data_IF_864272963689
#
_entry.id   IF_864272963689
#
_cell.length_a   1.000
_cell.length_b   1.000
_cell.length_c   1.000
_cell.angle_alpha   90.00
_cell.angle_beta   90.00
_cell.angle_gamma   90.00
#
_symmetry.space_group_name_H-M   'P 1'
#
loop_
_entity.id
_entity.type
_entity.pdbx_description
1 polymer ?
#
# COMPACT_ATOMS: atom_id res chain seq x y z
N UNK A 1 16.32 -3.64 11.43
CA UNK A 1 15.34 -2.72 11.74
C UNK A 1 14.22 -3.40 12.84
N UNK A 2 13.37 -2.08 13.30
CA UNK A 2 12.78 -2.44 14.58
C UNK A 2 11.18 -2.30 13.73
N UNK A 3 11.20 -2.78 12.52
CA UNK A 3 9.84 -2.44 11.51
C UNK A 3 9.57 -4.32 11.92
N UNK A 4 7.86 -4.36 11.87
CA UNK A 4 7.52 -5.42 12.02
C UNK A 4 7.44 -5.91 10.79
N UNK A 5 6.89 -7.36 10.59
CA UNK A 5 6.65 -7.91 9.11
C UNK A 5 5.42 -9.05 10.01
N UNK A 6 3.85 -8.36 9.06
CA UNK A 6 2.54 -8.67 9.06
C UNK A 6 2.41 -9.36 8.45
N UNK A 7 2.83 -10.44 7.06
CA UNK A 7 3.05 -10.72 5.90
C UNK A 7 2.67 -9.79 4.51
N UNK A 8 2.94 -8.91 4.74
CA UNK A 8 2.68 -8.15 3.64
C UNK A 8 4.20 -7.80 3.00
N UNK A 9 5.53 -8.40 3.43
CA UNK A 9 6.60 -8.87 2.38
C UNK A 9 7.47 -7.68 2.61
N UNK A 10 7.03 -6.43 3.61
CA UNK A 10 7.87 -5.50 3.23
C UNK A 10 9.62 -5.55 3.52
N UNK A 11 9.21 -6.22 4.72
CA UNK A 11 11.11 -6.58 5.26
C UNK A 11 11.68 -7.81 4.06
N UNK A 12 11.04 -8.06 3.71
CA UNK A 12 11.20 -8.92 2.42
C UNK A 12 12.17 -7.76 1.23
N UNK A 13 10.96 -7.26 1.00
CA UNK A 13 12.03 -5.62 0.02
C UNK A 13 12.25 -5.17 0.21
N UNK A 14 12.88 -4.35 1.86
CA UNK A 14 13.75 -4.04 2.30
C UNK A 14 15.19 -4.74 2.47
N UNK A 15 15.18 -6.17 2.48
CA UNK A 15 16.19 -7.11 2.50
C UNK A 15 16.75 -7.18 0.61
N UNK A 16 15.97 -7.48 -0.33
CA UNK A 16 16.23 -6.58 -1.64
C UNK A 16 16.88 -5.41 -2.26
N UNK A 17 16.29 -4.03 -1.70
CA UNK A 17 16.94 -3.17 -1.21
C UNK A 17 18.65 -3.23 -0.96
N UNK A 18 18.98 -3.92 0.03
CA UNK A 18 20.29 -3.87 0.53
C UNK A 18 21.15 -4.97 -0.27
N UNK A 19 20.20 -6.06 -0.77
CA UNK A 19 21.08 -6.82 -1.79
C UNK A 19 21.64 -5.87 -3.08
N UNK A 20 21.02 -5.26 -3.21
CA UNK A 20 20.97 -4.33 -4.58
C UNK A 20 21.95 -3.19 -4.35
N UNK A 21 21.83 -2.45 -3.36
CA UNK A 21 23.00 -1.64 -2.49
C UNK A 21 24.42 -1.97 -2.50
N UNK A 22 24.73 -3.60 -2.38
CA UNK A 22 25.68 -4.04 -1.76
C UNK A 22 26.38 -4.84 -2.34
N UNK A 23 25.73 -5.31 -3.73
CA UNK A 23 25.85 -6.08 -4.90
C UNK A 23 25.79 -7.49 -4.14
N UNK A 24 24.85 -8.35 -3.62
CA UNK A 24 25.08 -9.28 -2.90
C UNK A 24 23.98 -10.47 -3.40
N UNK A 25 23.51 -11.15 -2.99
CA UNK A 25 22.59 -12.14 -3.02
C UNK A 25 21.70 -12.05 -1.94
N UNK A 26 20.36 -12.04 -2.30
CA UNK A 26 19.18 -11.84 -0.82
C UNK A 26 19.67 -13.42 -0.11
N UNK A 27 20.06 -14.01 -0.47
CA UNK A 27 20.59 -15.47 0.40
C UNK A 27 21.77 -15.03 1.37
N UNK A 28 22.38 -14.03 1.16
CA UNK A 28 23.55 -13.80 2.35
C UNK A 28 22.98 -13.00 3.23
N UNK A 29 21.78 -12.35 2.72
CA UNK A 29 20.88 -11.05 3.93
C UNK A 29 20.29 -12.27 4.98
N UNK A 30 20.26 -12.30 6.47
CA UNK A 30 19.76 -12.22 7.49
C UNK A 30 18.97 -10.99 8.08
N UNK A 31 17.07 -11.81 8.37
CA UNK A 31 16.70 -10.22 8.66
C UNK A 31 16.41 -10.50 9.96
N UNK A 32 17.21 -10.17 11.09
CA UNK A 32 16.81 -10.07 12.81
C UNK A 32 15.37 -9.96 12.79
N UNK A 33 14.87 -10.68 13.86
CA UNK A 33 13.63 -10.52 14.41
C UNK A 33 13.44 -9.33 15.28
N UNK A 34 12.39 -8.42 15.06
CA UNK A 34 12.01 -7.49 16.08
C UNK A 34 12.08 -7.90 17.74
N UNK A 35 13.44 -7.07 18.35
CA UNK A 35 13.46 -7.44 19.83
C UNK A 35 13.41 -5.55 20.33
N UNK A 36 12.46 -5.32 21.39
CA UNK A 36 12.80 -3.70 21.88
C UNK A 36 14.64 -3.52 22.48
N UNK A 37 14.81 -4.49 22.97
CA UNK A 37 16.47 -4.62 23.97
C UNK A 37 17.14 -4.27 22.52
N UNK A 38 17.10 -5.00 21.61
CA UNK A 38 18.24 -5.03 20.64
C UNK A 38 18.20 -4.24 19.12
N UNK A 39 16.90 -3.90 18.62
CA UNK A 39 16.30 -3.12 17.35
C UNK A 39 16.16 -1.76 17.52
N UNK A 40 15.91 -1.14 16.62
CA UNK A 40 16.08 0.33 16.53
C UNK A 40 14.44 0.84 16.82
N UNK A 41 14.25 1.66 17.38
CA UNK A 41 13.10 2.44 16.92
C UNK A 41 12.44 2.55 15.69
N UNK A 42 11.23 1.93 15.25
CA UNK A 42 10.10 2.06 14.13
C UNK A 42 8.64 2.40 14.79
N UNK A 43 7.81 3.29 13.71
CA UNK A 43 6.71 3.42 14.28
C UNK A 43 5.61 2.63 13.83
N UNK A 44 5.98 1.50 13.46
CA UNK A 44 4.77 0.52 13.55
C UNK A 44 4.48 -0.03 11.66
N UNK A 45 4.00 -0.72 11.77
CA UNK A 45 3.48 -1.05 10.37
C UNK A 45 1.98 -0.40 10.49
N UNK A 46 1.66 0.89 9.93
CA UNK A 46 0.39 1.26 9.37
C UNK A 46 0.92 2.49 8.33
N UNK A 47 -0.38 3.17 7.73
CA UNK A 47 -0.43 4.05 6.91
C UNK A 47 0.70 3.93 5.51
N UNK A 48 0.77 2.00 5.30
CA UNK A 48 1.48 1.87 4.25
C UNK A 48 3.01 2.56 4.02
N UNK A 49 3.41 2.29 5.56
CA UNK A 49 4.82 3.17 5.19
C UNK A 49 6.20 2.30 5.05
N UNK A 50 5.95 1.25 5.89
CA UNK A 50 7.25 -0.14 6.00
C UNK A 50 8.10 0.09 5.21
N UNK A 51 7.38 -0.18 3.69
CA UNK A 51 8.79 -0.73 2.31
C UNK A 51 9.24 0.76 2.18
N UNK A 52 8.15 1.81 2.13
CA UNK A 52 8.81 3.74 1.81
C UNK A 52 10.13 3.74 3.02
N UNK A 53 9.66 3.92 4.21
CA UNK A 53 10.68 4.31 5.67
C UNK A 53 11.84 3.41 5.98
N UNK A 54 11.53 1.81 6.03
CA UNK A 54 12.85 1.07 6.05
C UNK A 54 13.36 0.84 5.25
N UNK A 55 12.79 0.76 3.83
CA UNK A 55 13.92 1.04 2.25
C UNK A 55 14.48 1.93 2.45
N UNK A 56 13.97 3.58 2.50
CA UNK A 56 15.38 4.47 2.41
C UNK A 56 16.06 4.54 3.63
N UNK A 57 16.10 3.53 4.65
CA UNK A 57 16.61 3.60 5.68
C UNK A 57 17.49 2.38 5.41
N UNK A 58 17.44 1.92 4.71
CA UNK A 58 18.34 0.35 4.51
C UNK A 58 19.59 1.07 3.74
N UNK A 59 18.49 1.96 2.50
CA UNK A 59 19.58 2.75 1.54
C UNK A 59 21.02 3.79 2.22
N UNK A 60 20.16 4.12 3.16
CA UNK A 60 21.28 5.16 4.09
C UNK A 60 22.22 4.34 4.65
N UNK A 61 21.87 2.87 5.32
CA UNK A 61 22.58 2.32 6.24
C UNK A 61 23.21 1.39 4.88
N UNK A 62 23.27 1.14 3.92
CA UNK A 62 24.29 1.10 2.64
C UNK A 62 25.17 1.23 2.08
N UNK A 63 24.84 2.63 1.83
CA UNK A 63 25.52 3.77 1.48
C UNK A 63 26.94 3.60 2.77
N UNK A 64 26.41 4.21 4.08
CA UNK A 64 27.84 4.07 4.85
C UNK A 64 28.15 2.53 4.74
N UNK A 65 27.31 1.67 4.99
CA UNK A 65 28.49 0.41 4.71
C UNK A 65 29.57 0.28 3.73
N UNK A 66 28.98 0.90 2.47
CA UNK A 66 29.72 1.03 1.18
C UNK A 66 31.11 1.95 1.73
N UNK A 67 30.82 3.05 1.98
CA UNK A 67 31.87 3.67 2.39
C UNK A 67 32.81 2.93 3.29
N UNK A 68 32.75 2.47 4.68
CA UNK A 68 33.22 1.78 5.10
C UNK A 68 34.17 0.61 4.33
N UNK A 69 33.55 -0.09 4.01
CA UNK A 69 34.02 -1.50 2.95
C UNK A 69 35.06 -0.92 1.55
N UNK A 70 34.91 0.43 1.12
CA UNK A 70 35.62 1.16 0.53
C UNK A 70 37.03 1.82 0.79
N UNK A 71 36.93 2.50 1.83
CA UNK A 71 38.16 2.88 2.83
C UNK A 71 38.81 1.45 2.92
N UNK A 72 38.27 0.15 3.39
CA UNK A 72 39.22 -0.81 3.75
C UNK A 72 40.01 -1.25 2.55
N UNK A 73 38.98 -1.50 1.20
CA UNK A 73 39.63 -1.52 -0.21
C UNK A 73 40.99 -0.89 -0.51
N UNK A 74 40.50 0.69 -0.41
CA UNK A 74 41.29 1.64 -0.65
C UNK A 74 42.72 1.31 0.40
N UNK A 75 42.64 1.18 1.40
CA UNK A 75 44.17 1.40 2.41
C UNK A 75 44.80 -0.60 1.81
N UNK A 76 44.30 -1.27 1.58
CA UNK A 76 44.47 -2.71 1.20
C UNK A 76 45.17 -2.47 -0.09
N UNK A 77 44.82 -1.43 -0.61
CA UNK A 77 45.22 -1.46 -2.14
C UNK A 77 46.01 0.11 -2.38
N UNK A 78 46.65 0.37 -1.19
CA UNK A 78 47.56 1.56 -1.17
C UNK A 78 47.42 2.70 -2.16
N UNK A 79 45.70 2.64 -2.59
CA UNK A 79 45.10 3.88 -2.68
C UNK A 79 44.86 5.02 -2.50
N UNK A 80 45.10 6.29 -2.40
CA UNK A 80 44.47 7.69 -1.74
C UNK A 80 42.89 7.85 -2.25
N UNK A 81 42.11 7.08 -3.21
CA UNK A 81 40.78 7.58 -3.59
C UNK A 81 39.75 6.45 -3.61
N UNK A 82 38.09 6.59 -3.02
CA UNK A 82 38.00 5.33 -3.40
C UNK A 82 36.68 5.94 -4.53
N UNK A 83 37.12 6.65 -5.52
CA UNK A 83 36.78 7.17 -6.77
C UNK A 83 36.74 5.99 -7.53
N UNK A 84 35.85 5.82 -8.62
CA UNK A 84 35.60 4.95 -9.32
C UNK A 84 35.34 3.35 -8.43
N UNK A 85 35.60 3.14 -7.52
CA UNK A 85 35.29 1.80 -6.93
C UNK A 85 33.46 1.24 -6.80
N UNK A 86 33.34 0.20 -7.03
CA UNK A 86 31.78 -0.22 -7.39
C UNK A 86 32.15 -1.83 -6.28
N UNK A 87 30.70 -1.68 -5.64
CA UNK A 87 30.57 -3.32 -5.34
C UNK A 87 29.70 -3.97 -6.91
N UNK A 88 30.14 -5.19 -7.46
CA UNK A 88 29.49 -5.98 -8.12
C UNK A 88 29.76 -7.15 -7.64
N UNK A 89 28.22 -8.41 -7.80
CA UNK A 89 29.38 -9.63 -7.67
C UNK A 89 29.94 -10.31 -6.23
N UNK A 90 29.40 -9.78 -5.09
CA UNK A 90 29.56 -10.10 -4.35
C UNK A 90 31.55 -9.77 -3.56
N UNK A 91 32.30 -8.38 -4.59
CA UNK A 91 33.24 -7.59 -4.49
C UNK A 91 33.59 -6.11 -4.83
N UNK A 92 34.48 -5.70 -4.11
CA UNK A 92 34.96 -4.52 -4.47
C UNK A 92 35.33 -4.10 -5.29
N UNK A 93 35.50 -3.52 -6.93
CA UNK A 93 35.76 -3.52 -8.28
C UNK A 93 36.73 -2.10 -8.47
N UNK A 94 38.16 -2.11 -8.70
CA UNK A 94 38.70 -0.80 -9.23
C UNK A 94 39.68 -1.02 -10.27
N UNK A 95 38.92 -0.91 -11.72
CA UNK A 95 39.65 -1.23 -12.84
C UNK A 95 39.50 -2.77 -12.71
N UNK A 96 41.19 -3.21 -12.94
CA UNK A 96 41.52 -5.09 -13.04
C UNK A 96 41.15 -5.08 -11.63
N UNK A 97 41.06 -4.22 -10.46
CA UNK A 97 41.14 -5.08 -9.24
C UNK A 97 40.35 -5.28 -8.50
N UNK A 98 40.18 -6.44 -8.26
CA UNK A 98 39.15 -7.32 -7.06
C UNK A 98 39.42 -7.82 -6.41
N UNK A 99 38.18 -7.13 -4.94
CA UNK A 99 38.36 -8.46 -3.41
C UNK A 99 37.19 -8.56 -3.37
N UNK A 100 37.14 -9.84 -3.00
CA UNK A 100 35.54 -10.54 -2.18
C UNK A 100 35.29 -9.44 -1.22
N UNK A 101 33.89 -8.97 -0.64
CA UNK A 101 33.33 -8.38 0.42
C UNK A 101 34.18 -9.51 1.78
N UNK A 102 34.16 -10.83 1.45
CA UNK A 102 34.74 -11.89 2.65
C UNK A 102 35.82 -11.70 3.10
N UNK A 103 36.97 -11.09 1.67
CA UNK A 103 37.89 -10.77 2.39
C UNK A 103 38.29 -9.30 2.54
N UNK A 104 37.52 -8.50 2.14
CA UNK A 104 37.14 -6.90 3.31
C UNK A 104 36.57 -7.16 4.33
N UNK A 105 35.73 -7.87 4.72
CA UNK A 105 35.10 -8.09 6.22
C UNK A 105 36.37 -8.96 6.92
N UNK A 106 37.28 -10.05 6.74
CA UNK A 106 38.28 -10.60 7.28
C UNK A 106 39.49 -9.26 7.33
N UNK A 107 39.65 -8.53 6.86
CA UNK A 107 40.59 -7.26 6.58
C UNK A 107 39.81 -6.52 7.93
N UNK A 108 38.62 -6.09 8.10
CA UNK A 108 38.05 -5.32 9.12
C UNK A 108 38.43 -6.06 10.48
N UNK A 109 38.00 -7.47 10.38
CA UNK A 109 37.60 -8.28 11.93
C UNK A 109 39.28 -7.64 12.91
N UNK A 110 40.42 -8.22 11.73
CA UNK A 110 41.76 -8.50 11.93
C UNK A 110 42.50 -6.97 12.28
N UNK A 111 41.57 -5.91 11.82
CA UNK A 111 42.28 -4.24 12.28
C UNK A 111 41.36 -3.76 13.20
N UNK A 112 40.09 -3.65 13.57
CA UNK A 112 39.01 -2.89 13.87
C UNK A 112 38.00 -3.75 14.37
N UNK A 113 37.83 -5.00 14.30
CA UNK A 113 36.30 -5.61 14.70
C UNK A 113 35.24 -5.45 13.20
N UNK A 114 34.21 -5.86 13.32
CA UNK A 114 33.27 -5.81 12.49
C UNK A 114 32.58 -4.92 12.23
N UNK A 115 32.03 -5.05 10.57
CA UNK A 115 31.70 -3.36 9.56
C UNK A 115 30.14 -3.23 10.50
N UNK A 116 29.84 -1.96 10.98
CA UNK A 116 28.56 -1.76 11.51
C UNK A 116 28.46 -0.51 11.06
N UNK A 117 27.17 -0.46 10.44
CA UNK A 117 26.53 0.37 9.93
C UNK A 117 25.31 0.71 10.27
N UNK A 118 24.64 2.51 10.29
CA UNK A 118 23.10 2.81 10.60
C UNK A 118 22.81 3.71 9.30
N UNK A 119 21.59 3.30 9.13
CA UNK A 119 20.66 3.84 8.61
C UNK A 119 19.55 4.83 9.17
N UNK A 120 18.74 6.03 8.95
CA UNK A 120 17.81 6.84 9.44
C UNK A 120 17.22 7.38 8.44
N UNK A 121 15.65 7.32 8.04
CA UNK A 121 15.34 8.00 6.95
C UNK A 121 13.72 8.58 7.68
N UNK A 122 13.85 9.76 7.63
CA UNK A 122 12.41 10.96 7.78
C UNK A 122 12.67 11.43 6.78
N UNK A 123 11.26 11.54 6.28
CA UNK A 123 11.12 12.72 5.19
C UNK A 123 10.09 13.76 5.51
N UNK A 124 10.53 15.34 4.99
CA UNK A 124 10.47 16.38 5.87
C UNK A 124 8.62 16.51 5.16
N UNK A 125 8.05 16.83 5.74
CA UNK A 125 6.61 17.08 5.49
C UNK A 125 6.67 18.00 4.18
N UNK A 126 5.78 17.84 3.31
CA UNK A 126 6.04 19.03 1.52
C UNK A 126 5.46 19.98 2.40
N UNK A 127 5.64 21.43 1.90
CA UNK A 127 4.99 22.34 2.05
C UNK A 127 3.60 22.37 1.51
N UNK A 128 2.75 23.06 2.33
CA UNK A 128 1.40 22.83 1.78
C UNK A 128 0.63 24.33 2.60
N UNK A 129 -0.48 24.84 2.07
CA UNK A 129 -1.05 25.90 1.85
C UNK A 129 -2.08 25.68 3.59
N UNK A 130 -1.46 26.51 4.19
CA UNK A 130 -2.49 25.95 5.88
C UNK A 130 -3.59 26.66 5.57
N UNK A 131 -3.65 28.18 4.79
CA UNK A 131 -5.44 28.61 4.64
C UNK A 131 -6.38 27.41 4.04
N UNK A 132 -5.77 26.77 2.95
CA UNK A 132 -7.18 25.22 2.56
C UNK A 132 -7.12 24.14 3.29
N UNK A 133 -5.77 23.82 4.09
CA UNK A 133 -6.26 22.67 4.79
C UNK A 133 -5.73 22.78 6.54
N UNK A 134 -7.16 23.45 7.54
CA UNK A 134 -6.90 23.46 8.60
C UNK A 134 -7.06 22.36 9.57
N UNK A 135 -6.32 22.69 10.50
CA UNK A 135 -6.73 21.29 11.28
C UNK A 135 -6.41 19.89 10.92
N UNK A 136 -6.19 19.46 9.46
CA UNK A 136 -5.99 18.37 9.28
C UNK A 136 -4.59 17.34 10.16
N UNK A 137 -4.84 16.51 10.82
CA UNK A 137 -3.77 15.95 11.45
C UNK A 137 -2.59 15.37 10.26
N UNK A 138 -2.92 15.72 9.04
CA UNK A 138 -1.62 15.10 8.08
C UNK A 138 -2.45 15.69 6.53
N UNK A 139 -2.08 17.02 6.92
CA UNK A 139 -2.24 18.51 5.85
C UNK A 139 -1.79 18.04 4.55
N UNK A 140 -0.75 17.70 4.49
CA UNK A 140 0.30 16.92 3.06
C UNK A 140 0.80 15.76 3.74
N UNK A 141 0.98 14.87 2.22
CA UNK A 141 1.65 13.56 1.77
C UNK A 141 2.97 13.97 0.78
N UNK A 142 3.56 13.10 1.39
CA UNK A 142 5.19 13.05 0.76
C UNK A 142 4.91 12.28 -0.55
N UNK A 143 4.34 10.85 -0.74
CA UNK A 143 4.17 10.86 -2.24
C UNK A 143 2.99 9.87 -1.92
N UNK A 144 1.99 10.66 -2.41
CA UNK A 144 0.74 10.18 -3.15
C UNK A 144 0.78 9.07 -4.13
N UNK A 145 -0.10 8.31 -3.97
CA UNK A 145 -0.97 7.15 -5.21
C UNK A 145 -2.06 7.33 -5.48
N UNK A 146 -1.91 6.84 -6.64
CA UNK A 146 -3.56 6.68 -7.69
C UNK A 146 -3.99 5.37 -8.05
N UNK A 147 -5.43 5.34 -7.65
CA UNK A 147 -5.79 3.94 -8.07
C UNK A 147 -6.83 4.00 -8.60
N UNK A 148 -7.31 3.20 -9.65
CA UNK A 148 -8.40 2.76 -10.33
C UNK A 148 -8.70 1.03 -10.26
N UNK A 149 -10.98 1.11 -9.77
CA UNK A 149 -10.94 -0.12 -9.88
C UNK A 149 -11.96 -0.69 -10.88
N UNK A 150 -12.27 -1.19 -11.51
CA UNK A 150 -13.12 -1.97 -12.37
C UNK A 150 -13.90 -3.30 -12.07
N UNK A 151 -15.09 -3.59 -12.04
CA UNK A 151 -15.54 -4.96 -11.47
C UNK A 151 -16.33 -4.89 -12.50
N UNK A 152 -17.14 -6.16 -13.00
CA UNK A 152 -18.16 -6.42 -13.25
C UNK A 152 -18.76 -7.16 -12.55
N UNK A 153 -20.18 -7.26 -12.59
CA UNK A 153 -20.68 -7.92 -11.61
C UNK A 153 -22.23 -8.40 -12.60
N UNK A 154 -22.72 -9.92 -12.21
CA UNK A 154 -23.84 -10.31 -11.94
C UNK A 154 -24.81 -9.99 -11.02
N UNK A 155 -25.91 -10.05 -11.43
CA UNK A 155 -27.37 -9.60 -10.11
C UNK A 155 -28.29 -10.58 -10.62
N UNK A 156 -28.35 -11.69 -9.37
CA UNK A 156 -29.93 -12.18 -9.29
C UNK A 156 -31.58 -11.61 -9.43
N UNK A 157 -32.40 -11.87 -10.08
CA UNK A 157 -33.20 -10.26 -10.00
C UNK A 157 -34.00 -11.29 -9.19
N UNK A 158 -34.42 -12.51 -8.44
CA UNK A 158 -35.44 -13.27 -7.87
C UNK A 158 -34.52 -13.18 -6.54
N UNK A 159 -33.39 -13.09 -6.31
CA UNK A 159 -32.82 -13.41 -4.90
C UNK A 159 -32.23 -11.76 -4.55
N UNK A 160 -31.49 -11.28 -5.68
CA UNK A 160 -30.82 -9.81 -5.20
C UNK A 160 -28.91 -10.65 -5.01
N UNK A 161 -29.00 -11.87 -4.94
CA UNK A 161 -27.77 -12.04 -5.05
C UNK A 161 -26.70 -12.03 -5.86
N UNK A 162 -25.31 -11.29 -5.48
CA UNK A 162 -24.34 -10.68 -6.62
C UNK A 162 -23.39 -11.63 -6.71
N UNK A 163 -22.88 -11.75 -8.47
CA UNK A 163 -21.99 -12.48 -8.62
C UNK A 163 -20.68 -11.80 -9.22
N UNK A 164 -19.56 -11.31 -8.38
CA UNK A 164 -18.26 -10.87 -9.49
C UNK A 164 -17.66 -11.77 -9.91
N UNK A 165 -17.85 -11.47 -11.69
CA UNK A 165 -17.40 -11.63 -12.87
C UNK A 165 -16.17 -11.53 -13.03
N UNK A 166 -15.67 -10.12 -12.66
CA UNK A 166 -14.31 -9.67 -12.87
C UNK A 166 -13.82 -8.82 -12.34
N UNK A 167 -12.80 -8.51 -11.80
CA UNK A 167 -12.10 -7.52 -10.91
C UNK A 167 -10.62 -7.06 -11.85
N UNK A 168 -10.58 -5.62 -12.32
CA UNK A 168 -9.49 -5.04 -12.32
C UNK A 168 -8.94 -4.40 -11.61
N UNK A 169 -7.73 -3.73 -11.20
CA UNK A 169 -6.85 -3.18 -10.00
C UNK A 169 -5.77 -2.31 -11.04
N UNK A 170 -5.89 -0.83 -11.08
CA UNK A 170 -4.73 -0.29 -11.33
C UNK A 170 -4.36 0.22 -10.35
N UNK A 171 -2.85 0.42 -10.23
CA UNK A 171 -2.26 1.15 -8.91
C UNK A 171 -0.75 1.32 -9.20
N UNK A 172 -0.91 2.69 -8.50
CA UNK A 172 0.40 3.51 -9.08
C UNK A 172 1.40 3.12 -7.45
N UNK A 173 2.42 2.00 -7.83
CA UNK A 173 3.00 1.68 -7.28
C UNK A 173 4.57 2.24 -7.16
N UNK A 174 4.85 3.36 -8.14
CA UNK A 174 6.09 4.08 -7.69
C UNK A 174 7.09 3.41 -8.61
N UNK A 175 7.75 2.53 -7.78
CA UNK A 175 8.43 1.45 -8.71
C UNK A 175 8.53 0.34 -7.52
N UNK A 176 7.81 -0.94 -8.76
CA UNK A 176 7.72 -2.01 -8.01
C UNK A 176 9.09 -3.35 -7.90
N UNK A 177 8.97 -3.13 -6.64
CA UNK A 177 10.25 -3.58 -5.56
C UNK A 177 10.34 -5.03 -5.97
N UNK A 178 9.00 -5.44 -5.68
CA UNK A 178 8.88 -7.20 -5.90
C UNK A 178 7.16 -7.17 -6.29
N UNK A 179 6.91 -7.22 -7.99
CA UNK A 179 5.83 -7.49 -8.07
C UNK A 179 4.11 -8.40 -7.78
N UNK A 180 5.30 -9.50 -7.47
CA UNK A 180 4.30 -10.68 -6.99
C UNK A 180 3.74 -10.58 -5.53
N UNK A 181 4.96 -9.84 -4.92
CA UNK A 181 4.33 -9.45 -3.44
C UNK A 181 2.90 -8.17 -3.13
N UNK A 182 3.42 -7.48 -4.44
CA UNK A 182 2.36 -6.18 -4.82
C UNK A 182 0.93 -6.79 -5.58
N UNK A 183 0.71 -7.78 -6.14
CA UNK A 183 -0.07 -8.84 -6.79
C UNK A 183 -0.87 -9.30 -5.45
N UNK A 184 -0.16 -9.93 -5.00
CA UNK A 184 -0.65 -10.41 -3.38
C UNK A 184 -1.34 -9.70 -3.00
N UNK A 185 -0.42 -8.21 -2.42
CA UNK A 185 -1.11 -7.35 -1.65
C UNK A 185 -2.60 -7.08 -2.48
N UNK A 186 -2.54 -6.48 -3.18
CA UNK A 186 -3.78 -5.99 -4.24
C UNK A 186 -4.61 -7.49 -4.03
N UNK A 187 -4.94 -8.71 -4.50
CA UNK A 187 -5.60 -9.83 -4.26
C UNK A 187 -6.47 -9.91 -3.24
N UNK A 188 -5.42 -9.63 -1.90
CA UNK A 188 -5.89 -9.66 -0.23
C UNK A 188 -6.59 -8.34 -0.07
N UNK A 189 -6.04 -7.01 -0.42
CA UNK A 189 -7.19 -5.74 0.04
C UNK A 189 -8.79 -6.32 -0.73
N UNK A 190 -8.50 -6.07 -2.36
CA UNK A 190 -9.56 -6.69 -2.90
C UNK A 190 -10.23 -7.66 -2.19
N UNK A 191 -9.89 -8.78 -1.86
CA UNK A 191 -11.19 -9.61 -0.81
C UNK A 191 -11.49 -9.05 0.40
N UNK A 192 -10.87 -8.52 0.96
CA UNK A 192 -10.96 -7.49 2.03
C UNK A 192 -12.19 -6.50 1.86
N UNK A 193 -11.96 -6.20 0.61
CA UNK A 193 -12.85 -4.94 0.09
C UNK A 193 -13.95 -5.48 -0.45
N UNK A 194 -14.21 -6.81 -0.68
CA UNK A 194 -14.98 -7.46 -1.14
C UNK A 194 -16.45 -8.11 0.17
N UNK A 195 -15.29 -8.22 1.27
CA UNK A 195 -16.29 -8.72 2.59
C UNK A 195 -16.67 -7.87 2.89
N UNK A 196 -16.36 -6.08 2.93
CA UNK A 196 -16.99 -5.22 3.44
C UNK A 196 -18.08 -4.63 2.71
N UNK A 197 -18.10 -4.83 1.12
CA UNK A 197 -18.87 -4.53 0.05
C UNK A 197 -20.06 -5.46 0.39
N UNK A 198 -20.14 -6.66 0.75
CA UNK A 198 -21.73 -7.81 0.61
C UNK A 198 -21.66 -8.05 1.59
N UNK A 199 -21.15 -8.52 2.68
CA UNK A 199 -20.82 -9.56 3.39
C UNK A 199 -20.58 -8.90 5.17
N UNK A 200 -19.63 -8.47 5.38
CA UNK A 200 -18.98 -8.55 6.43
C UNK A 200 -19.80 -7.05 6.55
N UNK A 201 -20.35 -7.33 8.70
CA UNK A 201 -21.30 -6.56 9.41
C UNK A 201 -20.84 -6.95 10.76
N UNK A 202 -20.82 -5.65 11.68
CA UNK A 202 -20.73 -6.04 13.09
C UNK A 202 -21.74 -5.75 13.72
N UNK A 203 -22.50 -6.51 14.13
CA UNK A 203 -24.11 -6.76 14.66
C UNK A 203 -24.12 -6.62 16.07
N UNK A 204 -24.62 -5.57 17.10
CA UNK A 204 -24.57 -5.00 18.41
C UNK A 204 -25.76 -5.22 18.25
N UNK A 205 -26.12 -5.70 19.70
CA UNK A 205 -27.47 -5.33 20.92
C UNK A 205 -27.40 -5.27 22.52
N UNK A 206 -27.63 -4.16 22.76
CA UNK A 206 -27.13 -3.99 24.37
C UNK A 206 -25.37 -3.75 25.07
N UNK A 207 -24.74 -3.38 23.79
CA UNK A 207 -23.30 -3.03 23.96
C UNK A 207 -22.72 -4.64 23.41
N UNK A 208 -23.10 -5.68 23.34
CA UNK A 208 -22.96 -6.79 22.93
C UNK A 208 -22.31 -7.14 21.32
N UNK A 209 -21.69 -7.53 20.94
CA UNK A 209 -21.34 -8.27 19.73
C UNK A 209 -22.28 -9.31 19.80
N UNK A 210 -23.27 -9.75 18.48
CA UNK A 210 -23.75 -10.82 18.69
C UNK A 210 -23.23 -12.09 18.14
N UNK A 211 -22.56 -11.35 16.52
CA UNK A 211 -21.68 -12.05 15.95
C UNK A 211 -20.29 -12.42 16.29
N UNK A 212 -19.74 -12.40 17.43
CA UNK A 212 -18.30 -12.86 17.08
C UNK A 212 -17.63 -13.89 16.85
N UNK A 213 -17.60 -14.53 15.52
CA UNK A 213 -17.38 -15.75 15.10
C UNK A 213 -17.12 -15.89 13.67
N UNK A 214 -16.40 -16.88 13.31
CA UNK A 214 -16.50 -16.55 11.74
C UNK A 214 -17.17 -17.24 10.98
N UNK A 215 -18.46 -18.05 11.69
CA UNK A 215 -19.79 -18.67 11.13
C UNK A 215 -20.84 -16.90 10.69
N UNK A 216 -20.79 -16.63 11.58
CA UNK A 216 -21.73 -15.16 11.60
C UNK A 216 -21.43 -14.44 11.42
N UNK A 217 -20.11 -13.64 11.09
CA UNK A 217 -19.37 -12.35 10.75
C UNK A 217 -18.78 -13.27 9.63
N UNK A 218 -19.59 -13.17 7.99
CA UNK A 218 -19.74 -13.44 6.82
C UNK A 218 -17.94 -12.83 6.20
N UNK A 219 -16.75 -13.72 6.40
CA UNK A 219 -16.09 -12.97 5.40
C UNK A 219 -16.10 -13.59 4.01
N UNK A 220 -15.19 -13.37 3.04
CA UNK A 220 -15.62 -13.82 1.62
C UNK A 220 -14.68 -15.14 1.83
N UNK A 221 -14.98 -16.01 1.37
CA UNK A 221 -14.33 -17.55 1.10
C UNK A 221 -13.62 -17.53 -0.17
N UNK A 222 -12.51 -18.79 -0.69
CA UNK A 222 -11.58 -18.87 -2.08
C UNK A 222 -13.28 -18.94 -2.97
N UNK A 223 -14.44 -19.28 -2.88
CA UNK A 223 -15.44 -19.82 -3.99
C UNK A 223 -16.24 -17.98 -4.24
N UNK A 224 -15.92 -17.32 -3.30
CA UNK A 224 -16.76 -15.73 -3.53
C UNK A 224 -15.14 -14.86 -4.42
N UNK A 225 -14.44 -15.10 -4.72
CA UNK A 225 -12.92 -14.42 -5.14
C UNK A 225 -13.25 -14.35 -6.64
N UNK A 226 -13.32 -13.35 -7.41
CA UNK A 226 -13.22 -13.12 -9.00
C UNK A 226 -11.25 -13.42 -9.33
N UNK A 227 -11.06 -13.77 -10.28
CA UNK A 227 -9.50 -13.58 -10.91
C UNK A 227 -9.47 -12.06 -10.56
N UNK A 228 -8.64 -11.66 -10.26
CA UNK A 228 -8.00 -10.25 -9.93
C UNK A 228 -6.86 -9.71 -10.99
N UNK A 229 -7.53 -9.30 -11.71
CA UNK A 229 -6.01 -8.66 -12.91
C UNK A 229 -5.98 -7.33 -12.40
N UNK A 230 -4.44 -7.68 -12.15
CA UNK A 230 -3.29 -6.58 -11.54
C UNK A 230 -2.89 -5.51 -12.34
N UNK A 231 -2.64 -4.50 -12.51
CA UNK A 231 -1.72 -3.19 -13.67
C UNK A 231 -1.11 -2.65 -12.63
N UNK A 232 -0.05 -2.90 -12.57
CA UNK A 232 1.50 -1.67 -11.83
C UNK A 232 1.53 -0.53 -12.40
N UNK A 233 1.04 0.30 -11.98
CA UNK A 233 1.62 1.89 -12.99
C UNK A 233 2.84 2.53 -11.80
N UNK A 234 3.74 2.23 -12.96
CA UNK A 234 5.26 2.83 -12.24
C UNK A 234 5.53 4.22 -12.61
N UNK A 235 4.81 5.00 -11.76
CA UNK A 235 5.42 6.74 -11.49
C UNK A 235 5.70 7.01 -10.70
N UNK A 236 7.00 6.93 -10.34
CA UNK A 236 8.26 7.02 -9.41
C UNK A 236 7.89 8.61 -8.25
N UNK A 237 8.09 7.70 -7.43
CA UNK A 237 8.09 8.74 -5.68
C UNK A 237 9.35 9.30 -6.04
N UNK A 238 9.24 10.25 -5.52
CA UNK A 238 10.28 11.62 -5.36
C UNK A 238 11.12 10.86 -4.24
N UNK A 239 10.50 10.65 -3.14
CA UNK A 239 11.17 10.38 -1.90
C UNK A 239 11.07 9.06 -1.70
N UNK A 240 10.83 7.80 -2.21
CA UNK A 240 10.27 6.65 -2.35
C UNK A 240 12.45 5.39 -2.90
N UNK A 241 12.21 5.07 -1.88
CA UNK A 241 13.56 3.76 -2.35
C UNK A 241 13.27 3.29 -3.73
N UNK A 242 14.11 3.86 -4.48
CA UNK A 242 14.35 3.86 -6.15
C UNK A 242 12.78 4.80 -6.85
N UNK A 243 12.10 5.20 -6.24
CA UNK A 243 11.00 5.60 -6.49
C UNK A 243 9.49 4.89 -6.22
N UNK A 244 9.71 3.92 -5.07
CA UNK A 244 8.83 2.99 -4.72
C UNK A 244 7.36 4.33 -3.61
N UNK A 245 6.28 3.67 -3.60
CA UNK A 245 5.78 3.70 -2.87
C UNK A 245 4.79 2.82 -2.05
N UNK A 246 4.15 3.26 -1.05
CA UNK A 246 3.12 2.35 -0.03
C UNK A 246 2.02 1.78 -1.41
N UNK A 247 1.76 0.66 -0.81
CA UNK A 247 0.37 -0.41 -1.73
C UNK A 247 -0.48 -1.09 -0.82
N UNK A 248 0.10 -0.94 0.74
CA UNK A 248 -0.42 -1.99 0.98
C UNK A 248 -1.82 -2.07 1.44
N UNK A 249 -2.26 -0.64 1.83
CA UNK A 249 -4.07 -0.34 2.14
C UNK A 249 -4.57 0.03 1.01
N UNK A 250 -4.70 0.77 0.05
CA UNK A 250 -5.14 1.17 -1.22
C UNK A 250 -6.14 -0.11 -1.62
N UNK A 251 -5.65 -1.50 -2.05
CA UNK A 251 -6.53 -2.19 -2.70
C UNK A 251 -8.03 -2.67 -1.82
N UNK A 252 -7.94 -1.97 -0.78
CA UNK A 252 -9.28 -2.61 0.06
C UNK A 252 -9.94 -1.44 0.47
N UNK A 253 -9.47 -0.11 -0.33
CA UNK A 253 -10.36 1.52 -0.35
C UNK A 253 -11.79 1.16 -1.37
N UNK A 254 -11.61 1.24 -2.62
CA UNK A 254 -12.53 1.20 -3.43
C UNK A 254 -13.39 0.63 -3.74
N UNK A 255 -12.92 -0.99 -3.02
CA UNK A 255 -14.53 -2.41 -3.54
C UNK A 255 -15.61 -1.56 -3.09
N UNK A 256 -15.86 -0.90 -1.76
CA UNK A 256 -17.27 -1.19 -1.46
C UNK A 256 -18.08 0.17 -2.50
N UNK A 257 -16.98 0.71 -2.95
CA UNK A 257 -17.67 2.04 -3.86
C UNK A 257 -17.57 1.17 -5.65
N UNK A 258 -16.87 0.49 -5.98
CA UNK A 258 -16.97 -0.27 -7.27
C UNK A 258 -17.88 -1.05 -7.48
N UNK A 259 -18.02 -1.92 -6.73
CA UNK A 259 -19.33 -2.59 -6.43
C UNK A 259 -20.96 -2.30 -6.35
N UNK A 260 -20.66 -1.33 -5.77
CA UNK A 260 -22.04 -0.29 -5.39
C UNK A 260 -22.65 0.04 -6.61
N UNK A 261 -21.89 0.31 -7.22
CA UNK A 261 -21.51 1.19 -8.78
C UNK A 261 -22.12 0.07 -10.01
N UNK A 262 -21.78 -1.16 -9.99
CA UNK A 262 -21.49 -1.61 -10.69
C UNK A 262 -22.67 -2.69 -10.58
N UNK A 263 -23.37 -3.01 -9.74
CA UNK A 263 -24.72 -3.54 -8.92
C UNK A 263 -25.57 -2.50 -9.50
N UNK A 264 -25.84 -0.95 -9.02
CA UNK A 264 -26.78 -0.03 -9.43
C UNK A 264 -26.55 0.03 -11.25
N UNK A 265 -25.71 -0.51 -11.85
CA UNK A 265 -25.79 -0.63 -13.27
C UNK A 265 -26.39 -1.41 -13.70
N UNK A 266 -26.26 -3.27 -12.79
CA UNK A 266 -26.37 -4.22 -13.46
C UNK A 266 -28.22 -4.44 -13.23
N UNK A 267 -28.00 -3.45 -12.05
CA UNK A 267 -29.50 -3.82 -11.22
C UNK A 267 -30.88 -2.64 -11.62
N UNK A 268 -30.35 -1.48 -11.39
CA UNK A 268 -30.82 0.01 -11.79
C UNK A 268 -31.20 0.10 -9.90
N UNK A 269 -30.76 -0.77 -8.80
CA UNK A 269 -30.68 -0.48 -7.51
C UNK A 269 -29.58 0.26 -6.82
N UNK A 270 -29.89 1.25 -6.36
CA UNK A 270 -28.56 1.89 -5.48
C UNK A 270 -28.90 1.49 -4.05
N UNK A 271 -27.92 0.98 -3.59
CA UNK A 271 -28.40 0.89 -1.84
C UNK A 271 -27.08 1.57 -1.52
N UNK A 272 -26.88 2.51 -0.81
CA UNK A 272 -26.88 3.97 0.12
C UNK A 272 -25.53 2.92 1.42
N UNK A 273 -25.78 1.92 1.33
CA UNK A 273 -24.88 1.47 3.13
C UNK A 273 -24.78 -0.22 2.60
N UNK A 274 -23.37 0.00 3.04
CA UNK A 274 -22.28 -1.37 3.37
C UNK A 274 -23.12 -2.23 4.16
N UNK A 275 -23.06 -3.04 4.17
CA UNK A 275 -23.01 -4.51 3.53
C UNK A 275 -24.14 -4.19 2.40
N UNK A 276 -23.55 -4.61 1.29
CA UNK A 276 -24.69 -4.60 0.31
C UNK A 276 -25.07 -5.71 -0.25
N UNK A 277 -26.08 -6.40 0.93
CA UNK A 277 -26.77 -7.59 1.12
C UNK A 277 -27.79 -7.85 -0.05
N UNK A 278 -27.90 -9.33 -0.32
CA UNK A 278 -28.73 -9.76 -1.33
C UNK A 278 -30.26 -9.29 -0.91
N UNK A 279 -30.75 -9.55 0.38
CA UNK A 279 -31.68 -8.95 0.82
C UNK A 279 -32.30 -7.28 0.48
N UNK A 280 -31.29 -6.37 0.89
CA UNK A 280 -31.03 -5.38 0.63
C UNK A 280 -31.39 -4.73 -1.12
N UNK A 281 -31.05 -5.32 -2.34
CA UNK A 281 -31.20 -5.37 -3.53
C UNK A 281 -32.66 -6.12 -3.66
N UNK A 282 -32.87 -7.23 -3.24
CA UNK A 282 -34.56 -7.31 -2.75
C UNK A 282 -35.66 -6.79 -2.87
N UNK A 283 -35.33 -6.30 -1.69
CA UNK A 283 -36.15 -5.52 -0.71
C UNK A 283 -36.37 -4.10 -1.63
N UNK A 284 -35.65 -3.60 -1.99
CA UNK A 284 -35.30 -2.23 -2.75
C UNK A 284 -35.92 -2.20 -4.21
N UNK A 285 -36.01 -3.73 -4.91
CA UNK A 285 -36.64 -3.61 -6.19
C UNK A 285 -37.86 -4.35 -6.00
N UNK A 286 -38.60 -4.77 -4.86
CA UNK A 286 -39.92 -5.11 -4.66
C UNK A 286 -40.85 -3.62 -4.37
N UNK A 287 -39.95 -2.72 -4.08
CA UNK A 287 -40.29 -1.30 -3.46
C UNK A 287 -40.23 -0.84 -4.90
N UNK A 288 -41.38 -0.48 -5.46
CA UNK A 288 -41.96 0.92 -6.96
C UNK A 288 -41.12 1.73 -6.39
N UNK A 289 -39.86 2.21 -7.37
CA UNK A 289 -39.54 3.63 -7.19
C UNK A 289 -40.48 4.78 -7.65
N UNK A 290 -41.50 5.27 -6.49
CA UNK A 290 -42.16 6.17 -6.76
C UNK A 290 -42.06 7.26 -7.87
N UNK A 291 -42.56 7.80 -9.06
CA UNK A 291 -42.10 8.62 -9.98
C UNK A 291 -42.78 9.82 -9.22
N UNK A 292 -41.98 9.98 -7.99
CA UNK A 292 -42.45 11.74 -7.93
C UNK A 292 -41.23 12.41 -7.64
N UNK A 293 -40.17 12.76 -8.63
CA UNK A 293 -39.60 13.93 -8.74
C UNK A 293 -40.67 14.61 -9.66
N UNK A 294 -42.01 14.89 -9.37
CA UNK A 294 -42.98 15.46 -9.76
C UNK A 294 -42.33 17.14 -10.34
N UNK A 295 -42.85 17.24 -11.33
CA UNK A 295 -42.44 18.53 -12.31
C UNK A 295 -43.39 20.30 -11.49
N UNK A 296 -43.37 19.56 -10.17
CA UNK A 296 -43.71 20.77 -8.96
C UNK A 296 -42.34 21.55 -8.41
N UNK A 297 -41.02 21.17 -8.71
CA UNK A 297 -40.09 22.06 -7.97
C UNK A 297 -39.83 23.22 -8.82
N UNK A 298 -39.64 23.03 -10.47
CA UNK A 298 -39.54 24.33 -11.79
C UNK A 298 -40.70 25.37 -11.34
N UNK A 299 -41.90 24.96 -11.63
CA UNK A 299 -43.03 26.37 -10.89
C UNK A 299 -42.92 26.64 -9.57
N UNK A 300 -42.53 26.54 -8.35
CA UNK A 300 -41.82 26.84 -7.48
C UNK A 300 -41.27 27.85 -7.77
N UNK A 301 -40.02 27.81 -8.05
CA UNK A 301 -38.91 28.28 -8.51
C UNK A 301 -39.00 29.96 -9.08
N UNK A 302 -39.77 29.41 -10.59
CA UNK A 302 -40.06 30.74 -11.28
C UNK A 302 -41.25 31.86 -10.62
N UNK A 303 -42.04 31.48 -9.79
CA UNK A 303 -43.32 32.49 -9.10
C UNK A 303 -42.20 32.74 -8.34
N UNK A 304 -41.52 32.76 -7.41
CA UNK A 304 -40.38 33.40 -6.38
C UNK A 304 -39.59 34.36 -6.50
N UNK A 305 -39.44 34.20 -8.42
CA UNK A 305 -38.49 35.33 -8.77
C UNK A 305 -39.46 36.73 -9.47
N UNK A 306 -40.55 36.52 -9.20
CA UNK A 306 -41.61 37.52 -9.63
C UNK A 306 -42.01 38.76 -8.88
N UNK A 307 -41.58 38.39 -7.56
CA UNK A 307 -42.15 39.44 -6.81
C UNK A 307 -40.93 39.93 -6.01
N UNK A 308 -40.23 40.64 -6.41
CA UNK A 308 -39.73 42.26 -5.59
C UNK A 308 -40.39 42.97 -6.04
N UNK A 309 -41.01 43.97 -4.70
CA UNK A 309 -40.97 45.41 -4.79
C UNK A 309 -39.90 46.18 -4.88
N UNK A 310 -39.43 47.11 -5.56
CA UNK A 310 -38.77 47.98 -5.83
C UNK A 310 -39.15 49.30 -4.79
N UNK A 311 -38.03 49.51 -3.95
CA UNK A 311 -37.75 50.80 -4.06
C UNK A 311 -36.39 50.90 -4.08
#
# INVERSE_FOLDING_TARGET
>A
SGAVEIGTGALTGAAQILAEELGIDLADIDVAQVDTEATPFDYGAQGSRTAFSVGNACRVAAADLRRQVFEIAAKQWNVATTDGMELRDKSVVLGNRTMSLAEVASLSQRSGGGLISHGTAIQPMPAYDPTRVKNHPLPAWTSPSFHAHAVEVSVDDATGDVTIERYVVAQDVGFAINPTYIEGQIEGGVAQGIGQALSEEIVYEGGRVLNANLTDYKMPTAMDMPRVETILVEHASVNGPYGAKGVGEPPCIEPPAAIANAIAAASGVRVQAVPITAEKIALARATPCHPERSEGSLKQQQERQGMMPRP
#
